data_IF_475833688985
#
_entry.id   IF_475833688985
#
_cell.length_a   1.000
_cell.length_b   1.000
_cell.length_c   1.000
_cell.angle_alpha   90.00
_cell.angle_beta   90.00
_cell.angle_gamma   90.00
#
_symmetry.space_group_name_H-M   'P 1'
#
loop_
_entity.id
_entity.type
_entity.pdbx_description
1 polymer ?
#
# COMPACT_ATOMS: atom_id res chain seq x y z
N UNK A 1 -28.01 -1.82 18.97
CA UNK A 1 -26.38 -1.23 18.60
C UNK A 1 -26.22 -0.18 20.23
N UNK A 2 -25.36 0.10 20.83
CA UNK A 2 -25.20 0.55 21.78
C UNK A 2 -24.58 2.46 21.22
N UNK A 3 -25.85 2.85 21.20
CA UNK A 3 -25.88 4.55 20.48
C UNK A 3 -24.44 4.94 21.78
N UNK A 4 -23.70 5.13 21.06
CA UNK A 4 -22.19 6.52 22.11
C UNK A 4 -22.95 7.97 21.68
N UNK A 5 -22.23 9.02 22.50
CA UNK A 5 -22.83 10.25 23.03
C UNK A 5 -21.70 10.67 21.68
N UNK A 6 -22.37 11.49 20.43
CA UNK A 6 -22.34 12.42 19.38
C UNK A 6 -20.14 12.37 19.70
N UNK A 7 -19.83 13.22 20.59
CA UNK A 7 -18.76 13.66 20.70
C UNK A 7 -17.86 12.26 21.15
N UNK A 8 -17.95 11.20 21.58
CA UNK A 8 -17.22 10.07 22.24
C UNK A 8 -17.04 9.33 20.93
N UNK A 9 -17.72 9.22 20.02
CA UNK A 9 -18.10 8.58 18.87
C UNK A 9 -16.96 9.09 17.80
N UNK A 10 -16.86 10.51 18.01
CA UNK A 10 -15.94 11.28 16.96
C UNK A 10 -14.28 10.75 17.47
N UNK A 11 -14.00 10.96 19.00
CA UNK A 11 -13.05 10.88 19.41
C UNK A 11 -12.25 8.98 19.34
N UNK A 12 -13.45 8.28 19.47
CA UNK A 12 -13.02 6.83 18.93
C UNK A 12 -12.69 6.76 17.75
N UNK A 13 -13.48 7.47 16.93
CA UNK A 13 -13.16 7.15 15.63
C UNK A 13 -11.60 7.84 14.45
N UNK A 14 -11.62 9.22 15.24
CA UNK A 14 -10.34 9.77 15.21
C UNK A 14 -9.22 8.69 15.69
N UNK A 15 -8.94 8.28 17.19
CA UNK A 15 -8.36 7.44 17.57
C UNK A 15 -7.95 6.05 16.39
N UNK A 16 -8.92 5.43 16.52
CA UNK A 16 -8.60 4.25 15.21
C UNK A 16 -8.25 4.56 14.64
N UNK A 17 -8.52 5.28 13.38
CA UNK A 17 -7.73 5.86 11.94
C UNK A 17 -6.26 6.36 12.58
N UNK A 18 -6.04 7.26 13.41
CA UNK A 18 -4.82 7.28 13.69
C UNK A 18 -3.69 5.95 14.35
N UNK A 19 -4.15 5.06 14.44
CA UNK A 19 -3.71 4.06 14.95
C UNK A 19 -3.43 3.19 13.94
N UNK A 20 -4.70 2.94 13.21
CA UNK A 20 -4.73 2.50 11.78
C UNK A 20 -3.78 2.65 10.73
N UNK A 21 -3.90 3.90 10.44
CA UNK A 21 -2.68 4.43 9.81
C UNK A 21 -0.94 4.76 10.23
N UNK A 22 -0.99 4.75 11.31
CA UNK A 22 0.57 4.48 12.10
C UNK A 22 0.77 3.03 11.69
N UNK A 23 0.21 1.87 12.03
CA UNK A 23 0.70 0.54 11.95
C UNK A 23 0.45 -0.04 10.46
N UNK A 24 -0.21 1.02 9.22
CA UNK A 24 0.03 0.56 7.76
C UNK A 24 1.53 1.19 7.69
N UNK A 25 1.37 2.28 8.19
CA UNK A 25 2.88 3.59 7.01
C UNK A 25 3.84 2.29 7.69
N UNK A 26 3.98 1.84 9.26
CA UNK A 26 4.98 1.36 9.93
C UNK A 26 5.54 0.43 9.21
N UNK A 27 4.09 -0.45 8.81
CA UNK A 27 4.73 -1.91 7.72
C UNK A 27 5.20 -1.47 6.48
N UNK A 28 4.50 -0.61 5.97
CA UNK A 28 5.41 -0.44 4.93
C UNK A 28 6.75 0.09 4.80
N UNK A 29 6.85 1.10 5.38
CA UNK A 29 8.36 1.36 5.72
C UNK A 29 9.34 0.19 6.05
N UNK A 30 8.76 -0.61 6.72
CA UNK A 30 9.84 -1.90 7.08
C UNK A 30 10.20 -2.90 5.75
N UNK A 31 8.60 -2.99 5.29
CA UNK A 31 8.68 -3.65 3.63
C UNK A 31 10.06 -3.11 2.77
N UNK A 32 9.79 -1.65 2.78
CA UNK A 32 10.33 -0.83 2.09
C UNK A 32 11.93 -1.16 2.12
N UNK A 33 12.59 -0.80 3.23
CA UNK A 33 13.54 -1.29 3.83
C UNK A 33 14.38 -2.46 3.50
N UNK A 34 13.46 -3.68 3.68
CA UNK A 34 14.06 -5.00 3.62
C UNK A 34 13.57 -5.33 2.17
N UNK A 35 12.89 -4.70 0.84
CA UNK A 35 12.40 -5.35 -0.16
C UNK A 35 14.06 -5.44 -1.10
N UNK A 36 14.80 -4.42 -0.97
CA UNK A 36 16.09 -4.36 -2.11
C UNK A 36 16.72 -5.71 -1.62
N UNK A 37 17.15 -5.69 -0.20
CA UNK A 37 17.74 -6.93 0.38
C UNK A 37 17.29 -8.25 0.05
N UNK A 38 15.95 -8.62 -0.27
CA UNK A 38 15.22 -10.06 0.11
C UNK A 38 16.03 -10.02 -1.70
N UNK A 39 15.30 -8.89 -2.56
CA UNK A 39 14.53 -9.59 -3.93
C UNK A 39 16.25 -9.36 -4.46
N UNK A 40 17.46 -9.01 -4.27
CA UNK A 40 18.89 -9.37 -4.42
C UNK A 40 19.26 -10.74 -4.08
N UNK A 41 18.59 -11.04 -2.66
CA UNK A 41 19.21 -12.61 -2.68
C UNK A 41 18.21 -13.72 -3.38
N UNK A 42 16.86 -13.15 -3.54
CA UNK A 42 15.98 -13.82 -4.20
C UNK A 42 16.90 -13.78 -6.45
N UNK A 43 17.46 -12.49 -6.51
CA UNK A 43 18.01 -12.56 -7.86
C UNK A 43 20.04 -13.75 -7.82
N UNK A 44 20.46 -14.03 -6.57
CA UNK A 44 21.35 -14.74 -6.17
C UNK A 44 21.26 -16.45 -6.65
N UNK A 45 19.93 -16.23 -5.97
CA UNK A 45 19.55 -17.85 -6.09
C UNK A 45 19.09 -18.43 -7.14
N UNK A 46 18.20 -17.84 -7.91
CA UNK A 46 17.00 -17.23 -9.23
C UNK A 46 17.70 -16.40 -10.25
N UNK A 47 18.80 -16.42 -10.76
CA UNK A 47 18.77 -14.96 -11.67
C UNK A 47 17.99 -14.89 -12.90
N UNK A 48 17.02 -15.59 -12.71
CA UNK A 48 16.10 -15.58 -14.40
C UNK A 48 14.80 -15.12 -13.52
N UNK A 49 14.46 -15.24 -12.54
CA UNK A 49 13.49 -14.71 -11.78
C UNK A 49 12.76 -13.82 -11.24
N UNK A 50 13.98 -12.90 -10.96
CA UNK A 50 13.76 -11.37 -10.61
C UNK A 50 14.86 -10.38 -11.19
N UNK A 51 14.83 -9.33 -11.38
CA UNK A 51 15.96 -8.16 -11.80
C UNK A 51 16.97 -8.02 -10.48
N UNK A 52 18.08 -7.47 -11.04
CA UNK A 52 19.38 -7.34 -9.77
C UNK A 52 19.23 -5.92 -8.76
N UNK A 53 17.87 -4.94 -9.82
CA UNK A 53 17.63 -4.38 -8.84
C UNK A 53 16.01 -4.20 -9.24
N UNK A 54 15.17 -5.06 -8.81
CA UNK A 54 13.99 -5.25 -8.83
C UNK A 54 13.56 -4.19 -7.81
N UNK A 55 13.76 -3.63 -6.56
CA UNK A 55 13.31 -2.86 -5.86
C UNK A 55 13.37 -1.92 -6.21
N UNK A 56 14.46 -1.13 -6.80
CA UNK A 56 14.47 0.28 -7.64
C UNK A 56 13.57 0.32 -8.57
N UNK A 57 13.23 -0.94 -9.26
CA UNK A 57 12.11 -0.68 -10.28
C UNK A 57 10.82 -0.19 -10.12
N UNK A 58 10.50 -1.41 -8.76
CA UNK A 58 9.40 -1.41 -8.09
C UNK A 58 9.18 -0.20 -7.61
N UNK A 59 9.72 0.68 -6.82
CA UNK A 59 9.47 1.87 -6.20
C UNK A 59 9.36 2.93 -7.17
N UNK A 60 10.57 2.88 -8.26
CA UNK A 60 9.92 3.55 -9.63
C UNK A 60 8.33 3.74 -9.90
N UNK A 61 7.76 2.40 -10.32
CA UNK A 61 6.77 2.28 -10.57
C UNK A 61 5.87 2.26 -9.81
N UNK A 62 6.02 2.21 -8.48
CA UNK A 62 4.79 2.79 -7.18
C UNK A 62 5.09 4.46 -7.44
N UNK A 63 6.11 4.97 -7.16
CA UNK A 63 5.50 6.74 -7.15
C UNK A 63 5.29 7.51 -8.55
N UNK A 64 5.57 6.01 -9.72
CA UNK A 64 4.80 6.94 -10.77
C UNK A 64 3.46 6.35 -11.47
N UNK A 65 2.62 5.71 -10.43
CA UNK A 65 1.44 4.87 -10.23
C UNK A 65 0.74 5.76 -9.17
N UNK A 66 1.45 6.51 -7.93
CA UNK A 66 0.90 7.71 -7.46
C UNK A 66 0.65 8.87 -7.86
N UNK A 67 1.83 8.85 -8.56
CA UNK A 67 1.44 10.54 -9.75
C UNK A 67 0.83 10.68 -10.15
N UNK A 68 -0.28 9.53 -10.86
CA UNK A 68 -0.94 9.72 -12.32
C UNK A 68 -2.42 9.21 -11.10
N UNK A 69 -2.28 8.20 -10.08
CA UNK A 69 -3.77 8.39 -9.56
C UNK A 69 -3.90 9.87 -8.33
N UNK A 70 -2.90 10.49 -8.36
CA UNK A 70 -3.04 11.62 -7.51
C UNK A 70 -3.51 12.86 -8.49
N UNK A 71 -3.58 12.69 -9.43
CA UNK A 71 -4.59 13.48 -10.41
C UNK A 71 -5.93 13.39 -10.61
N UNK A 72 -6.09 12.09 -10.59
CA UNK A 72 -7.39 10.91 -10.54
C UNK A 72 -8.03 11.52 -9.12
N UNK A 73 -7.48 10.78 -8.11
CA UNK A 73 -8.06 11.16 -6.79
C UNK A 73 -8.80 12.11 -6.63
N UNK A 74 -8.57 13.73 -7.14
CA UNK A 74 -9.98 14.22 -6.37
C UNK A 74 -10.90 14.09 -7.42
N UNK A 75 -11.61 13.89 -8.31
CA UNK A 75 -12.59 13.22 -9.07
C UNK A 75 -13.09 11.89 -8.64
N UNK A 76 -12.24 11.36 -8.17
CA UNK A 76 -12.95 10.11 -7.57
C UNK A 76 -13.58 10.26 -6.37
N UNK A 77 -12.98 10.81 -5.11
CA UNK A 77 -13.68 11.29 -3.87
C UNK A 77 -14.16 12.25 -4.02
N UNK A 78 -15.02 12.75 -5.31
CA UNK A 78 -16.06 13.53 -5.57
C UNK A 78 -17.36 12.53 -5.54
N UNK A 79 -17.15 11.55 -6.01
CA UNK A 79 -18.06 10.36 -5.84
C UNK A 79 -17.72 9.58 -5.14
N UNK A 80 -16.78 8.87 -4.44
CA UNK A 80 -16.94 8.47 -3.48
C UNK A 80 -16.92 8.85 -2.13
N UNK A 81 -17.84 8.58 -1.20
CA UNK A 81 -17.64 8.74 0.61
C UNK A 81 -16.46 8.38 1.07
N UNK A 82 -15.56 9.40 1.73
CA UNK A 82 -14.39 9.19 2.69
C UNK A 82 -14.41 7.60 3.27
N UNK A 83 -15.52 7.13 3.68
CA UNK A 83 -15.01 5.80 4.41
C UNK A 83 -15.15 4.48 2.99
N UNK A 84 -15.63 5.01 1.76
CA UNK A 84 -15.55 3.63 1.23
C UNK A 84 -13.82 4.15 0.54
N UNK A 85 -13.49 5.23 0.33
CA UNK A 85 -12.06 5.22 -0.02
C UNK A 85 -10.85 4.42 0.89
N UNK A 86 -11.19 4.85 2.28
CA UNK A 86 -10.06 4.39 3.22
C UNK A 86 -10.25 3.11 3.31
N UNK A 87 -11.44 2.52 3.13
CA UNK A 87 -11.49 0.78 3.03
C UNK A 87 -10.82 0.38 1.68
N UNK A 88 -11.13 0.81 0.63
CA UNK A 88 -10.74 0.72 -0.44
C UNK A 88 -9.10 0.60 -0.74
N UNK A 89 -8.44 1.53 0.00
CA UNK A 89 -6.84 2.07 0.17
C UNK A 89 -6.13 0.82 0.94
N UNK A 90 -6.60 0.21 2.13
CA UNK A 90 -6.01 -0.25 2.90
C UNK A 90 -6.85 -2.02 2.43
N UNK A 91 -7.40 -2.46 1.64
CA UNK A 91 -7.39 -3.12 0.88
C UNK A 91 -6.65 -3.62 0.16
N UNK A 92 -6.01 -2.58 -0.61
CA UNK A 92 -4.88 -2.17 -1.77
C UNK A 92 -3.29 -2.13 -1.08
N UNK A 93 -3.71 -1.62 0.11
CA UNK A 93 -2.20 -2.26 0.81
C UNK A 93 -1.84 -3.76 1.27
N UNK A 94 -3.19 -4.47 2.05
CA UNK A 94 -3.35 -5.44 2.23
C UNK A 94 -3.08 -6.81 1.24
N UNK A 95 -3.16 -6.35 0.10
CA UNK A 95 -2.76 -7.33 -0.99
C UNK A 95 -1.55 -7.29 -1.58
N UNK A 96 -0.80 -6.03 -1.27
CA UNK A 96 0.49 -5.84 -1.21
C UNK A 96 1.15 -6.15 -0.11
N UNK A 97 1.04 -6.70 0.92
CA UNK A 97 1.34 -7.24 1.61
C UNK A 97 1.65 -8.76 1.66
N UNK A 98 0.43 -9.56 1.29
CA UNK A 98 0.43 -10.70 0.31
C UNK A 98 1.25 -10.91 -0.66
N UNK A 99 1.50 -10.20 -1.61
CA UNK A 99 2.42 -9.95 -2.64
C UNK A 99 3.75 -10.50 -2.20
N UNK A 100 3.90 -9.31 -1.09
CA UNK A 100 5.49 -9.77 -0.41
C UNK A 100 5.84 -11.38 0.07
N UNK A 101 4.85 -12.25 0.29
CA UNK A 101 4.59 -13.45 0.71
C UNK A 101 4.99 -14.53 -0.22
N UNK A 102 5.03 -14.03 -1.47
CA UNK A 102 4.90 -14.84 -2.94
C UNK A 102 5.38 -14.08 -3.80
N UNK A 103 6.78 -13.93 -4.16
CA UNK A 103 8.05 -12.89 -4.68
C UNK A 103 7.82 -13.75 -6.32
N UNK A 104 6.97 -13.43 -7.02
CA UNK A 104 7.18 -13.85 -8.98
C UNK A 104 6.97 -12.84 -9.29
N UNK A 105 8.03 -12.87 -10.41
CA UNK A 105 7.94 -10.93 -10.91
C UNK A 105 6.50 -10.21 -11.19
N UNK A 106 5.42 -11.10 -11.59
CA UNK A 106 4.43 -10.63 -11.87
C UNK A 106 3.78 -9.80 -11.27
N UNK A 107 3.66 -10.66 -9.75
CA UNK A 107 2.97 -10.39 -8.59
C UNK A 107 3.59 -9.09 -8.51
N UNK A 108 5.11 -8.94 -7.73
CA UNK A 108 5.61 -8.12 -7.50
C UNK A 108 5.40 -6.77 -8.41
N UNK A 109 5.42 -6.66 -9.48
CA UNK A 109 5.17 -5.24 -10.12
C UNK A 109 4.19 -4.89 -9.91
N UNK A 110 3.09 -5.87 -10.29
CA UNK A 110 1.69 -6.09 -10.37
C UNK A 110 1.64 -4.94 -8.84
N UNK A 111 1.71 -5.61 -7.74
CA UNK A 111 1.54 -5.26 -6.10
C UNK A 111 1.84 -4.02 -6.17
N UNK A 112 2.63 -3.29 -6.71
CA UNK A 112 3.46 -2.04 -6.63
C UNK A 112 2.73 -1.07 -7.13
N UNK A 113 1.75 -1.52 -8.39
CA UNK A 113 0.89 -0.57 -8.97
C UNK A 113 -0.38 0.09 -8.53
N UNK A 114 -0.84 -1.59 -7.71
CA UNK A 114 -1.92 -1.25 -6.95
C UNK A 114 -1.15 -0.31 -5.55
N UNK A 115 -0.77 -0.58 -4.67
CA UNK A 115 0.20 0.48 -3.59
C UNK A 115 0.25 1.45 -4.30
N UNK A 116 0.57 2.36 -5.44
CA UNK A 116 0.72 3.38 -6.08
C UNK A 116 -0.49 4.29 -5.64
N UNK A 117 -1.82 3.22 -6.21
CA UNK A 117 -2.92 3.79 -6.41
C UNK A 117 -3.41 3.75 -4.85
N UNK A 118 -3.18 3.25 -4.37
CA UNK A 118 -3.99 3.03 -2.47
C UNK A 118 -3.68 3.59 -2.03
N UNK A 119 -1.79 4.64 -2.11
CA UNK A 119 -1.63 5.36 -1.25
C UNK A 119 -1.79 7.26 -1.64
N UNK A 120 -2.67 7.04 -3.09
CA UNK A 120 -3.14 8.52 -3.18
C UNK A 120 -4.58 8.91 -2.74
#
# INVERSE_FOLDING_TARGET
MVSLRPRTHEIVSCIQFGCASMFMFAGYLCTSFIAESILHSIHQDNPGAISEYAGYYGAAIQFGALAVSSIITPSVLHYLTSKWSLVLSSSLFAMYYVGFAKVTWWYFYLSQVFVGFGYA
#
